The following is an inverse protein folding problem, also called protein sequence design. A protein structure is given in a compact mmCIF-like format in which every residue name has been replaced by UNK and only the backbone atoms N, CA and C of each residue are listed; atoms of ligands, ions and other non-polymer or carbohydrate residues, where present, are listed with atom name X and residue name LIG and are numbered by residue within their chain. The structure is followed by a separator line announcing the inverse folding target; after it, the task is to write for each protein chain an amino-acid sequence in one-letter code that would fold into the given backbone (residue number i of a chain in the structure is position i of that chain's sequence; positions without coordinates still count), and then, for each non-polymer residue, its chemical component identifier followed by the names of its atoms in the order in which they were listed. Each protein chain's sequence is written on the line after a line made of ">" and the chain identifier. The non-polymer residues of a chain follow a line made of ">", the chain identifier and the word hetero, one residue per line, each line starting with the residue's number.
data_IF_474665360082
#
_entry.id   IF_474665360082
#
_cell.length_a   1.000
_cell.length_b   1.000
_cell.length_c   1.000
_cell.angle_alpha   90.00
_cell.angle_beta   90.00
_cell.angle_gamma   90.00
#
_symmetry.space_group_name_H-M   'P 1'
#
loop_
_entity.id
_entity.type
_entity.pdbx_description
1 polymer ?
#
# COMPACT_ATOMS: atom_id res chain seq x y z
N UNK A 1 -20.85 -22.46 -22.49
CA UNK A 1 -20.60 -21.65 -22.25
C UNK A 1 -20.26 -21.12 -21.76
N UNK A 2 -20.57 -21.10 -21.61
CA UNK A 2 -20.04 -20.96 -20.82
C UNK A 2 -19.63 -20.74 -20.65
N UNK A 3 -19.78 -21.30 -20.34
CA UNK A 3 -18.86 -20.08 -19.40
C UNK A 3 -18.75 -20.19 -19.01
N UNK A 4 -18.86 -20.44 -18.97
CA UNK A 4 -17.79 -20.20 -18.43
C UNK A 4 -17.73 -19.72 -17.94
N UNK A 5 -17.43 -20.10 -17.85
CA UNK A 5 -16.85 -19.22 -17.43
C UNK A 5 -16.19 -19.31 -16.47
N UNK A 6 -16.52 -19.59 -17.02
CA UNK A 6 -16.25 -18.68 -16.39
C UNK A 6 -15.37 -18.54 -15.93
N UNK A 7 -15.73 -18.85 -15.26
CA UNK A 7 -15.04 -18.14 -14.86
C UNK A 7 -15.25 -18.22 -14.16
N UNK A 8 -14.63 -18.27 -14.26
CA UNK A 8 -13.98 -17.90 -13.98
C UNK A 8 -13.56 -17.67 -13.18
N UNK A 9 -13.62 -17.87 -13.13
CA UNK A 9 -12.72 -17.05 -12.78
C UNK A 9 -12.37 -17.00 -12.12
N UNK A 10 -13.06 -17.28 -12.09
CA UNK A 10 -12.12 -16.45 -11.13
C UNK A 10 -11.59 -16.25 -10.24
N UNK A 11 -11.97 -16.39 -10.65
CA UNK A 11 -11.38 -16.22 -10.03
C UNK A 11 -10.95 -15.53 -9.54
N UNK A 12 -11.02 -15.75 -9.26
CA UNK A 12 -10.56 -15.45 -8.72
C UNK A 12 -9.98 -14.99 -8.53
N UNK A 13 -9.46 -15.64 -7.95
CA UNK A 13 -9.31 -15.23 -7.93
C UNK A 13 -8.45 -14.46 -7.32
N UNK A 14 -8.73 -14.56 -7.44
CA UNK A 14 -8.52 -14.00 -7.05
C UNK A 14 -8.03 -13.75 -6.58
N UNK A 15 -7.94 -13.94 -6.39
CA UNK A 15 -7.60 -13.44 -5.85
C UNK A 15 -6.59 -13.01 -5.24
N UNK A 16 -6.71 -13.61 -5.74
CA UNK A 16 -6.08 -13.11 -5.07
C UNK A 16 -5.32 -13.08 -4.80
N UNK A 17 -5.65 -13.16 -4.97
CA UNK A 17 -4.50 -12.63 -4.85
C UNK A 17 -4.65 -11.67 -4.66
N UNK A 18 -4.32 -12.40 -4.75
CA UNK A 18 -3.92 -11.75 -4.83
C UNK A 18 -3.42 -11.16 -4.24
N UNK A 19 -3.28 -10.64 -4.24
CA UNK A 19 -2.99 -10.54 -3.93
C UNK A 19 -2.09 -9.85 -3.92
N UNK A 20 -1.63 -10.36 -4.36
CA UNK A 20 -1.11 -9.68 -4.17
C UNK A 20 -1.08 -8.99 -4.19
N UNK A 21 -0.69 -9.53 -4.41
CA UNK A 21 -0.08 -8.90 -4.95
C UNK A 21 0.27 -8.47 -4.61
N UNK A 22 0.24 -8.67 -5.13
CA UNK A 22 0.21 -7.86 -4.82
C UNK A 22 1.90 -6.92 -4.77
N UNK A 23 1.55 -7.06 -4.71
CA UNK A 23 2.12 -7.37 -5.08
C UNK A 23 2.52 -6.19 -4.75
N UNK A 24 2.90 -6.76 -5.17
CA UNK A 24 2.98 -5.69 -4.89
C UNK A 24 3.96 -4.98 -5.20
N UNK A 25 4.12 -4.56 -7.03
CA UNK A 25 5.50 -3.91 -7.59
C UNK A 25 5.62 -2.54 -6.70
N UNK A 26 6.89 -2.88 -6.95
CA UNK A 26 7.43 -1.47 -6.22
C UNK A 26 7.03 -0.13 -7.45
N UNK A 27 6.60 0.79 -6.22
CA UNK A 27 6.33 2.04 -7.60
C UNK A 27 7.85 2.89 -7.97
N UNK A 28 8.19 2.71 -9.10
CA UNK A 28 9.20 2.88 -9.84
C UNK A 28 9.55 4.82 -9.75
N UNK A 29 11.12 4.83 -8.80
CA UNK A 29 10.83 6.59 -8.74
C UNK A 29 10.72 7.31 -10.20
N UNK A 30 9.72 8.20 -10.18
CA UNK A 30 9.51 9.50 -11.30
C UNK A 30 10.17 10.55 -11.09
N UNK A 31 11.01 11.16 -12.55
CA UNK A 31 12.02 12.34 -12.01
C UNK A 31 11.25 13.31 -12.19
N UNK A 32 12.27 14.43 -11.04
CA UNK A 32 11.76 15.29 -10.99
C UNK A 32 10.42 15.38 -9.87
N UNK A 33 9.89 14.60 -9.05
CA UNK A 33 9.32 14.23 -8.43
C UNK A 33 9.84 13.86 -7.22
N UNK A 34 10.45 14.17 -6.06
CA UNK A 34 11.29 13.50 -5.10
C UNK A 34 10.28 13.35 -3.51
N UNK A 35 9.23 14.37 -3.73
CA UNK A 35 8.50 13.68 -2.37
C UNK A 35 7.27 13.10 -2.47
N UNK A 36 6.75 13.03 -4.01
CA UNK A 36 6.39 11.61 -4.23
C UNK A 36 6.72 10.36 -4.28
N UNK A 37 7.82 10.65 -4.91
CA UNK A 37 9.14 9.13 -4.65
C UNK A 37 9.18 8.95 -3.33
N UNK A 38 9.32 9.69 -2.68
CA UNK A 38 9.69 9.04 -0.67
C UNK A 38 8.43 8.80 -0.52
N UNK A 39 7.14 9.00 -0.44
CA UNK A 39 5.91 8.81 -0.07
C UNK A 39 5.40 7.83 -0.55
N UNK A 40 6.07 7.27 -1.71
CA UNK A 40 5.61 6.36 -2.65
C UNK A 40 6.87 5.05 -2.03
N UNK A 41 7.91 5.16 -2.07
CA UNK A 41 8.92 4.44 -1.20
C UNK A 41 8.53 4.16 0.16
N UNK A 42 7.93 5.36 1.30
CA UNK A 42 7.72 4.21 2.82
C UNK A 42 6.46 3.75 2.64
N UNK A 43 5.38 3.81 1.33
CA UNK A 43 4.17 2.68 1.54
C UNK A 43 4.85 1.70 0.90
N UNK A 44 6.04 1.53 -0.15
CA UNK A 44 6.60 0.47 -0.68
C UNK A 44 7.04 -0.62 0.50
N UNK A 45 7.84 0.05 1.69
CA UNK A 45 8.21 -0.48 2.63
C UNK A 45 7.59 -0.70 3.27
N UNK A 46 6.30 -0.13 3.87
CA UNK A 46 4.93 -0.79 4.77
C UNK A 46 4.97 -1.82 4.15
N UNK A 47 4.36 -2.03 3.12
CA UNK A 47 3.84 -3.12 2.42
C UNK A 47 4.93 -4.36 2.54
N UNK A 48 5.86 -4.37 2.35
CA UNK A 48 7.17 -5.44 2.27
C UNK A 48 7.24 -5.49 3.67
N UNK A 49 6.80 -4.90 5.02
CA UNK A 49 6.80 -5.27 6.34
C UNK A 49 5.69 -6.15 6.86
N UNK A 50 4.55 -5.92 6.11
CA UNK A 50 3.33 -6.30 6.37
C UNK A 50 3.09 -7.91 5.87
N UNK A 51 4.06 -7.97 4.34
CA UNK A 51 3.95 -9.05 3.92
C UNK A 51 4.96 -9.83 4.52
N UNK A 52 6.18 -9.38 5.08
CA UNK A 52 7.14 -10.79 5.39
C UNK A 52 6.70 -10.65 7.55
N UNK A 53 5.36 -9.95 7.89
CA UNK A 53 4.76 -10.57 9.11
C UNK A 53 3.49 -11.17 8.91
N UNK A 54 2.89 -11.51 7.60
CA UNK A 54 2.47 -12.43 7.38
C UNK A 54 3.13 -13.89 7.38
N UNK A 55 4.27 -13.81 6.33
CA UNK A 55 5.21 -15.09 6.13
C UNK A 55 5.26 -15.76 7.16
N UNK A 56 5.99 -14.97 7.73
CA UNK A 56 6.95 -15.30 9.60
C UNK A 56 5.92 -15.32 10.58
N UNK A 57 4.50 -15.14 10.71
CA UNK A 57 3.78 -15.57 11.49
C UNK A 57 3.38 -14.33 12.42
N UNK A 58 4.62 -13.11 12.19
CA UNK A 58 4.40 -12.13 13.72
C UNK A 58 2.91 -11.49 13.35
N UNK A 59 2.48 -11.60 11.90
CA UNK A 59 0.97 -10.70 12.09
C UNK A 59 0.03 -11.20 11.14
N UNK A 60 -1.38 -11.16 12.25
CA UNK A 60 -2.76 -12.12 11.18
C UNK A 60 -3.12 -11.30 9.80
N UNK A 61 -3.68 -11.82 9.55
CA UNK A 61 -4.29 -11.47 7.97
C UNK A 61 -4.86 -10.27 8.22
N UNK A 62 -6.28 -10.22 9.53
CA UNK A 62 -7.17 -9.08 9.95
C UNK A 62 -6.05 -8.13 10.02
N UNK A 63 -4.87 -8.09 11.05
CA UNK A 63 -4.08 -6.77 11.30
C UNK A 63 -3.68 -6.40 9.74
N UNK A 64 -2.92 -7.12 8.77
CA UNK A 64 -2.36 -7.10 7.89
C UNK A 64 -3.59 -6.10 6.90
N UNK A 65 -4.35 -6.75 6.77
CA UNK A 65 -5.74 -5.93 6.09
C UNK A 65 -5.74 -4.68 6.60
N UNK A 66 -5.64 -4.36 7.60
CA UNK A 66 -6.02 -2.98 7.80
C UNK A 66 -4.92 -2.03 8.25
N UNK A 67 -3.85 -2.81 8.18
CA UNK A 67 -2.47 -1.96 7.94
C UNK A 67 -2.25 -1.69 6.12
N UNK A 68 -2.80 -2.32 5.66
CA UNK A 68 -2.78 -1.99 3.77
C UNK A 68 -3.73 -0.95 3.75
N UNK A 69 -5.20 -1.19 4.58
CA UNK A 69 -6.20 -0.31 4.23
C UNK A 69 -5.63 1.47 4.25
N UNK A 70 -5.00 1.71 5.43
CA UNK A 70 -4.35 2.75 5.76
C UNK A 70 -3.50 3.20 4.98
N UNK A 71 -2.51 2.44 4.25
CA UNK A 71 -1.71 2.31 2.92
C UNK A 71 -1.76 2.96 1.77
N UNK A 72 -3.68 2.31 1.62
CA UNK A 72 -4.19 2.44 0.31
C UNK A 72 -5.08 3.81 0.73
N UNK A 73 -5.42 4.22 1.95
CA UNK A 73 -6.29 5.96 2.12
C UNK A 73 -4.93 6.31 2.25
N UNK A 74 -3.85 6.62 2.23
CA UNK A 74 -2.42 7.01 2.02
C UNK A 74 -2.20 7.52 0.69
N UNK A 75 -2.09 6.38 -0.40
CA UNK A 75 -1.79 6.49 -1.77
C UNK A 75 -2.96 7.39 -2.15
N UNK A 76 -4.47 7.04 -1.97
CA UNK A 76 -4.95 7.53 -2.30
C UNK A 76 -5.42 9.17 -2.15
N UNK A 77 -4.97 9.78 -0.81
CA UNK A 77 -4.95 10.70 -0.73
C UNK A 77 -3.36 11.75 -1.63
N UNK A 78 -2.69 10.75 -1.42
CA UNK A 78 -1.56 11.25 -2.61
C UNK A 78 -1.98 11.69 -4.00
N UNK A 79 -2.58 11.27 -4.20
CA UNK A 79 -3.40 11.14 -5.91
C UNK A 79 -3.90 12.20 -5.66
N UNK A 80 -5.23 12.27 -4.93
CA UNK A 80 -5.77 13.75 -4.89
C UNK A 80 -5.07 15.43 -4.56
N UNK A 81 -3.88 15.18 -3.90
CA UNK A 81 -3.04 16.00 -3.82
C UNK A 81 -2.19 16.40 -4.67
N UNK A 82 -1.61 15.39 -5.80
CA UNK A 82 -0.94 15.51 -7.07
C UNK A 82 -2.15 16.01 -8.07
N UNK A 83 -3.55 15.82 -8.13
CA UNK A 83 -4.44 16.17 -8.81
C UNK A 83 -4.38 17.90 -8.73
N UNK A 84 -4.00 18.48 -7.13
CA UNK A 84 -4.22 19.68 -7.65
C UNK A 84 -3.25 20.40 -8.18
N UNK A 85 -2.36 19.98 -8.30
CA UNK A 85 -0.50 20.27 -8.11
C UNK A 85 0.10 19.65 -9.77
N UNK A 86 -0.42 19.43 -10.53
CA UNK A 86 0.43 18.47 -11.82
C UNK A 86 1.24 17.45 -11.91
N UNK A 87 0.32 17.00 -10.71
CA UNK A 87 1.54 15.65 -10.28
C UNK A 87 2.61 15.97 -9.12
N UNK A 88 2.03 17.03 -8.69
CA UNK A 88 3.27 17.20 -7.16
C UNK A 88 2.14 17.37 -6.11
N UNK A 89 3.07 17.10 -5.12
CA UNK A 89 2.36 17.40 -3.79
C UNK A 89 3.02 18.59 -3.19
N UNK A 90 2.75 19.52 -2.02
CA UNK A 90 3.41 20.36 -1.59
C UNK A 90 3.88 19.63 -0.68
N UNK A 91 5.12 20.76 0.26
CA UNK A 91 6.05 20.33 1.52
C UNK A 91 4.72 19.85 2.53
N UNK A 92 3.59 20.84 2.05
CA UNK A 92 3.01 20.88 3.93
C UNK A 92 1.97 19.59 3.44
N UNK A 93 1.83 18.75 2.46
CA UNK A 93 1.46 17.98 1.93
C UNK A 93 2.02 16.63 2.11
N UNK A 94 3.55 16.34 1.85
CA UNK A 94 4.07 15.56 2.09
C UNK A 94 4.26 15.55 3.50
N UNK A 95 3.81 16.75 4.40
CA UNK A 95 4.19 16.11 5.87
C UNK A 95 2.78 15.70 6.66
N UNK A 96 1.69 15.99 5.91
CA UNK A 96 0.60 15.32 6.42
C UNK A 96 0.44 13.65 6.08
N UNK A 97 0.74 13.49 4.76
CA UNK A 97 0.99 11.88 4.15
C UNK A 97 2.39 11.41 5.37
N UNK A 98 3.55 12.10 5.41
CA UNK A 98 4.51 10.87 6.14
C UNK A 98 3.75 10.78 7.70
N UNK A 99 3.05 11.95 8.38
CA UNK A 99 2.35 11.66 9.67
C UNK A 99 1.66 10.57 10.05
N UNK A 100 0.69 10.36 8.70
CA UNK A 100 0.05 9.35 8.56
C UNK A 100 0.95 7.57 8.68
N UNK A 101 2.04 7.64 7.65
CA UNK A 101 2.38 6.85 7.31
C UNK A 101 3.49 6.53 8.69
N UNK A 102 4.05 7.50 9.65
CA UNK A 102 4.27 7.45 10.55
C UNK A 102 3.60 6.47 11.62
N UNK A 103 2.54 7.02 11.35
CA UNK A 103 0.97 5.93 12.26
C UNK A 103 1.18 4.98 11.94
N UNK A 104 1.16 4.70 10.90
CA UNK A 104 0.67 2.99 10.18
C UNK A 104 2.05 2.30 10.30
N UNK A 105 3.20 3.14 10.24
CA UNK A 105 4.74 2.28 10.85
C UNK A 105 4.85 1.57 12.18
N UNK A 106 4.11 2.47 12.45
CA UNK A 106 4.32 1.95 14.40
C UNK A 106 3.25 1.23 14.67
N UNK A 107 1.90 1.15 13.72
CA UNK A 107 1.28 -0.27 14.22
C UNK A 107 1.73 -1.05 14.04
N UNK A 108 2.49 -1.14 12.51
CA UNK A 108 2.72 -2.51 12.24
C UNK A 108 4.20 -2.93 12.91
N UNK A 109 4.81 -1.94 13.67
CA UNK A 109 5.73 -2.77 14.44
C UNK A 109 5.10 -3.24 15.89
N UNK A 110 4.14 -2.98 16.44
CA UNK A 110 3.86 -2.95 17.85
C UNK A 110 2.59 -4.40 17.40
N UNK A 111 2.42 -4.68 16.14
CA UNK A 111 1.64 -6.00 15.75
C UNK A 111 2.58 -7.01 15.70
N UNK A 112 3.77 -6.63 15.06
CA UNK A 112 5.00 -7.78 15.03
C UNK A 112 5.92 -8.06 15.65
N UNK A 113 5.49 -7.13 17.06
CA UNK A 113 6.74 -7.17 18.22
C UNK A 113 5.47 -7.50 19.57
N UNK A 114 4.29 -8.20 19.45
CA UNK A 114 3.35 -8.06 20.49
C UNK A 114 3.30 -9.50 21.06
#
# INVERSE_FOLDING_TARGET
>A
MKNSNIHLNVAGLVCAALISSHSMAQTAPVPDHPRENEVNQRLDNQQARINQGLANGTMTGQQAARDEKHDENIAQREAVDESKHNGHITKAEQSRLNKSENKNSKRIYRQKHS
#
